data_IF_992927139511
#
_entry.id   IF_992927139511
#
_cell.length_a   1.000
_cell.length_b   1.000
_cell.length_c   1.000
_cell.angle_alpha   90.00
_cell.angle_beta   90.00
_cell.angle_gamma   90.00
#
_symmetry.space_group_name_H-M   'P 1'
#
loop_
_entity.id
_entity.type
_entity.pdbx_description
1 polymer ?
#
# COMPACT_ATOMS: atom_id res chain seq x y z
N UNK A 1 -11.88 -5.21 9.12
CA UNK A 1 -12.67 -3.72 8.31
C UNK A 1 -14.36 -4.61 8.02
N UNK A 2 -15.58 -4.04 8.33
CA UNK A 2 -16.68 -4.75 7.94
C UNK A 2 -17.57 -3.61 7.58
N UNK A 3 -18.31 -3.88 6.07
CA UNK A 3 -19.49 -2.81 5.77
C UNK A 3 -20.61 -3.29 6.58
N UNK A 4 -21.14 -2.13 7.38
CA UNK A 4 -22.27 -2.19 8.36
C UNK A 4 -23.43 -1.25 7.96
N UNK A 5 -23.21 -0.52 7.15
CA UNK A 5 -24.68 0.16 6.51
C UNK A 5 -24.19 0.76 5.04
N UNK A 6 -25.01 0.38 4.00
CA UNK A 6 -24.80 1.16 2.43
C UNK A 6 -26.04 1.66 2.40
N UNK A 7 -25.68 2.75 1.90
CA UNK A 7 -27.37 4.01 0.98
C UNK A 7 -27.03 3.84 -0.54
N UNK A 8 -27.26 3.07 -1.03
CA UNK A 8 -27.32 2.66 -2.54
C UNK A 8 -27.53 4.10 -3.42
N UNK A 9 -28.48 4.85 -2.95
CA UNK A 9 -28.73 6.09 -3.61
C UNK A 9 -27.77 7.46 -3.46
N UNK A 10 -27.48 7.11 -2.55
CA UNK A 10 -26.30 8.20 -2.08
C UNK A 10 -24.73 7.62 -2.40
N UNK A 11 -24.46 6.03 -2.34
CA UNK A 11 -23.23 5.26 -2.48
C UNK A 11 -22.54 6.19 -1.35
N UNK A 12 -23.08 5.81 0.24
CA UNK A 12 -22.56 6.30 1.42
C UNK A 12 -22.43 4.58 1.72
N UNK A 13 -21.63 4.07 3.01
CA UNK A 13 -21.49 3.16 3.56
C UNK A 13 -20.94 3.65 5.12
N UNK A 14 -21.06 3.08 6.04
CA UNK A 14 -20.34 3.09 7.42
C UNK A 14 -19.55 1.84 7.51
N UNK A 15 -18.67 2.03 7.84
CA UNK A 15 -17.62 0.68 8.15
C UNK A 15 -17.32 0.47 9.28
N UNK A 16 -17.32 -0.70 9.76
CA UNK A 16 -16.52 -0.87 11.13
C UNK A 16 -15.19 -1.09 11.17
N UNK A 17 -14.28 -0.40 11.76
CA UNK A 17 -13.10 -0.53 11.56
C UNK A 17 -12.48 -1.26 13.09
N UNK A 18 -11.98 -2.31 12.69
CA UNK A 18 -11.05 -2.60 14.20
C UNK A 18 -9.86 -2.34 14.24
N UNK A 19 -8.91 -1.73 15.08
CA UNK A 19 -7.47 -1.33 15.47
C UNK A 19 -7.53 -2.30 16.71
N UNK A 20 -6.12 -2.59 16.50
CA UNK A 20 -5.37 -3.26 17.85
C UNK A 20 -3.80 -2.10 17.66
N UNK A 21 -4.04 -1.80 18.94
CA UNK A 21 -2.73 -0.94 19.43
C UNK A 21 -2.17 -1.35 20.71
N UNK A 22 -1.01 -1.87 20.66
CA UNK A 22 -0.44 -2.13 22.49
C UNK A 22 -1.39 -3.49 23.31
N UNK A 23 -2.26 -3.53 22.59
CA UNK A 23 -2.76 -5.06 23.48
C UNK A 23 -4.06 -4.46 23.74
N UNK A 24 -4.53 -3.09 22.93
CA UNK A 24 -6.23 -3.06 23.13
C UNK A 24 -6.70 -2.89 21.81
N UNK A 25 -7.83 -3.75 21.82
CA UNK A 25 -8.53 -3.26 20.77
C UNK A 25 -9.62 -2.50 20.89
N UNK A 26 -9.94 -1.13 19.90
CA UNK A 26 -10.69 0.02 19.36
C UNK A 26 -11.61 -0.62 18.30
N UNK A 27 -12.69 -0.09 18.66
CA UNK A 27 -13.85 -0.60 17.59
C UNK A 27 -14.41 0.69 17.25
N UNK A 28 -14.01 1.40 15.63
CA UNK A 28 -14.63 2.75 15.61
C UNK A 28 -15.08 1.83 14.12
N UNK A 29 -16.16 3.47 13.99
CA UNK A 29 -16.51 3.37 12.00
C UNK A 29 -16.32 4.16 11.72
N UNK A 30 -16.14 4.40 10.24
CA UNK A 30 -15.98 5.45 9.31
C UNK A 30 -17.11 5.46 8.56
N UNK A 31 -17.58 7.02 7.84
CA UNK A 31 -18.24 7.03 6.80
C UNK A 31 -17.71 7.06 5.82
N UNK A 32 -18.23 6.62 4.73
CA UNK A 32 -17.67 6.81 3.39
C UNK A 32 -18.44 7.16 2.41
N UNK A 33 -18.67 8.34 1.17
CA UNK A 33 -18.99 8.53 0.61
C UNK A 33 -18.22 8.21 -0.93
N UNK A 34 -18.47 7.17 -1.38
CA UNK A 34 -17.79 6.99 -2.96
C UNK A 34 -18.21 8.56 -4.06
N UNK A 35 -19.62 8.88 -3.75
CA UNK A 35 -19.63 9.39 -5.11
C UNK A 35 -18.57 11.10 -4.73
N UNK A 36 -18.91 11.22 -3.16
CA UNK A 36 -18.22 12.35 -2.99
C UNK A 36 -16.78 12.58 -3.05
N UNK A 37 -16.19 11.13 -3.37
CA UNK A 37 -14.73 10.97 -2.50
C UNK A 37 -14.23 11.17 -0.62
N UNK A 38 -14.97 10.78 -0.05
CA UNK A 38 -15.00 11.68 1.28
C UNK A 38 -14.69 10.23 2.66
N UNK A 39 -13.71 10.33 3.25
CA UNK A 39 -13.57 9.24 4.63
C UNK A 39 -13.20 9.95 5.64
N UNK A 40 -13.76 9.30 6.72
CA UNK A 40 -13.70 10.16 7.73
C UNK A 40 -12.45 10.54 8.18
N UNK A 41 -11.38 9.29 8.01
CA UNK A 41 -10.04 9.23 8.18
C UNK A 41 -9.10 9.65 7.12
N UNK A 42 -9.41 10.09 6.30
CA UNK A 42 -8.62 10.65 5.33
C UNK A 42 -9.37 11.53 4.11
N UNK A 43 -9.68 13.03 3.85
CA UNK A 43 -9.54 12.95 2.66
C UNK A 43 -9.14 12.44 1.57
N UNK A 44 -9.83 11.87 0.93
CA UNK A 44 -9.35 11.09 -0.57
C UNK A 44 -8.15 11.31 -0.85
N UNK A 45 -8.14 12.68 -1.05
CA UNK A 45 -7.68 13.66 -2.02
C UNK A 45 -6.27 13.77 -1.61
N UNK A 46 -5.96 14.08 -0.33
CA UNK A 46 -4.65 14.37 -0.05
C UNK A 46 -3.79 13.50 0.05
N UNK A 47 -3.91 11.64 -0.52
CA UNK A 47 -3.16 11.57 -0.96
C UNK A 47 -3.38 10.70 -2.52
N UNK A 48 -3.85 11.35 -3.00
CA UNK A 48 -4.20 11.00 -4.40
C UNK A 48 -4.69 9.27 -4.50
N UNK A 49 -5.06 8.86 -3.56
CA UNK A 49 -4.57 7.13 -3.26
C UNK A 49 -6.06 6.63 -2.54
N UNK A 50 -6.84 5.26 -2.94
CA UNK A 50 -8.02 5.13 -2.45
C UNK A 50 -7.38 4.67 -0.67
N UNK A 51 -8.12 5.19 0.16
CA UNK A 51 -8.09 4.77 1.82
C UNK A 51 -8.55 3.40 1.95
N UNK A 52 -8.27 2.43 3.21
CA UNK A 52 -8.72 1.39 2.81
C UNK A 52 -10.24 0.71 3.47
N UNK A 53 -10.71 2.19 3.51
CA UNK A 53 -12.02 1.89 3.73
C UNK A 53 -12.75 1.57 2.26
N UNK A 54 -12.21 2.71 1.95
CA UNK A 54 -12.98 2.53 -0.16
C UNK A 54 -12.82 1.71 -0.41
N UNK A 55 -11.59 0.95 -0.20
CA UNK A 55 -10.67 -0.60 -1.04
C UNK A 55 -12.11 -1.87 -0.42
N UNK A 56 -12.79 -1.17 0.84
CA UNK A 56 -13.52 -2.29 1.60
C UNK A 56 -15.19 -2.14 1.04
N UNK A 57 -15.41 -0.81 0.93
CA UNK A 57 -16.93 -0.44 -0.11
C UNK A 57 -16.97 -0.79 -1.02
N UNK A 58 -15.82 -0.92 -2.01
CA UNK A 58 -15.58 -1.02 -3.55
C UNK A 58 -15.57 -2.95 -3.58
N UNK A 59 -14.97 -3.21 -2.56
CA UNK A 59 -15.29 -4.83 -2.74
C UNK A 59 -16.55 -5.72 -2.30
N UNK A 60 -17.29 -4.71 -1.69
CA UNK A 60 -18.58 -5.10 -1.17
C UNK A 60 -19.78 -4.63 -2.25
N UNK A 61 -19.57 -3.66 -2.60
CA UNK A 61 -20.27 -3.41 -4.00
C UNK A 61 -19.75 -3.86 -5.42
N UNK A 62 -18.59 -4.58 -5.50
CA UNK A 62 -18.12 -5.11 -6.90
C UNK A 62 -17.61 -4.02 -7.33
N UNK A 63 -17.32 -2.72 -7.26
CA UNK A 63 -17.45 -1.65 -7.84
C UNK A 63 -15.26 -1.94 -8.37
N UNK A 64 -15.38 -1.32 -9.58
CA UNK A 64 -13.52 -1.28 -9.83
C UNK A 64 -12.90 0.23 -8.81
N UNK A 65 -12.37 -0.38 -7.84
CA UNK A 65 -11.54 0.52 -7.28
C UNK A 65 -10.73 1.33 -7.99
N UNK A 66 -10.06 1.30 -8.96
CA UNK A 66 -9.43 1.49 -10.33
C UNK A 66 -9.76 3.49 -10.36
N UNK A 67 -11.38 3.48 -10.04
CA UNK A 67 -12.17 4.63 -10.53
C UNK A 67 -12.00 5.97 -9.84
N UNK A 68 -11.39 4.82 -8.06
CA UNK A 68 -11.19 6.33 -6.99
C UNK A 68 -9.67 6.61 -6.97
N UNK A 69 -9.13 6.12 -8.02
CA UNK A 69 -7.03 6.70 -7.72
C UNK A 69 -6.77 7.38 -8.81
N UNK A 70 -5.86 8.60 -8.41
CA UNK A 70 -5.75 9.16 -9.32
C UNK A 70 -4.57 8.29 -10.23
N UNK A 71 -4.17 9.17 -11.48
CA UNK A 71 -4.12 8.29 -12.54
C UNK A 71 -2.28 8.10 -12.58
N UNK A 72 -1.88 9.30 -11.48
CA UNK A 72 -0.31 9.29 -11.14
C UNK A 72 -0.19 7.61 -10.56
N UNK A 73 -0.97 6.89 -9.86
CA UNK A 73 -0.56 5.13 -8.98
C UNK A 73 -0.31 4.35 -10.20
N UNK A 74 -1.39 4.88 -11.21
CA UNK A 74 -1.49 4.03 -12.56
C UNK A 74 -0.19 3.10 -12.64
N UNK A 75 -0.01 1.65 -12.90
CA UNK A 75 0.49 0.95 -12.97
C UNK A 75 1.78 1.46 -14.13
N UNK A 76 0.92 1.51 -15.20
CA UNK A 76 1.61 2.00 -16.44
C UNK A 76 2.72 3.42 -16.39
N UNK A 77 1.85 4.39 -15.21
CA UNK A 77 2.28 5.60 -15.44
C UNK A 77 4.12 5.52 -14.63
N UNK A 78 3.75 4.62 -13.42
CA UNK A 78 4.63 4.36 -12.78
C UNK A 78 5.84 3.74 -13.48
N UNK A 79 5.40 2.73 -14.20
CA UNK A 79 6.16 1.75 -15.06
C UNK A 79 7.10 3.05 -15.67
N UNK A 80 6.47 4.03 -16.64
CA UNK A 80 6.84 4.87 -17.48
C UNK A 80 8.12 6.34 -16.59
N UNK A 81 7.36 6.60 -15.60
CA UNK A 81 8.63 6.92 -14.82
C UNK A 81 9.71 6.19 -14.12
N UNK A 82 9.49 5.16 -13.80
CA UNK A 82 11.11 4.27 -13.63
C UNK A 82 11.72 3.39 -15.16
N UNK A 83 11.07 3.61 -15.88
CA UNK A 83 11.69 2.94 -17.55
C UNK A 83 12.42 4.42 -18.00
N UNK A 84 12.85 5.77 -17.31
CA UNK A 84 13.62 6.26 -17.96
C UNK A 84 14.60 6.11 -16.73
N UNK A 85 16.18 6.09 -17.73
CA UNK A 85 17.03 5.51 -17.27
C UNK A 85 17.44 6.61 -16.15
N UNK A 86 17.79 6.00 -14.91
CA UNK A 86 18.23 6.92 -13.61
C UNK A 86 19.80 7.37 -14.46
N UNK A 87 20.40 8.32 -14.53
CA UNK A 87 21.43 8.63 -14.94
C UNK A 87 22.27 8.38 -13.35
N UNK A 88 23.28 8.18 -13.40
CA UNK A 88 24.22 7.75 -12.62
C UNK A 88 24.75 8.62 -11.95
N UNK A 89 24.17 9.02 -10.85
CA UNK A 89 24.54 10.61 -9.82
C UNK A 89 25.88 10.61 -9.90
N UNK A 90 26.57 10.94 -10.84
CA UNK A 90 28.40 11.59 -10.73
C UNK A 90 28.90 10.50 -11.69
N UNK A 91 29.47 11.01 -12.59
CA UNK A 91 31.02 9.53 -13.40
C UNK A 91 31.64 9.67 -11.96
N UNK A 92 32.11 7.76 -11.96
CA UNK A 92 33.39 7.50 -11.22
C UNK A 92 34.11 8.40 -11.36
N UNK A 93 34.73 9.26 -11.94
CA UNK A 93 35.94 9.95 -12.12
C UNK A 93 35.74 11.41 -11.16
N UNK A 94 34.37 12.05 -10.83
CA UNK A 94 34.22 12.72 -10.23
C UNK A 94 33.95 12.45 -8.80
N UNK A 95 33.61 11.53 -8.21
CA UNK A 95 33.44 10.96 -7.29
C UNK A 95 35.02 11.29 -6.47
N UNK A 96 34.63 12.46 -5.18
CA UNK A 96 35.77 12.49 -4.20
C UNK A 96 35.91 11.45 -3.73
N UNK A 97 36.99 11.09 -3.29
CA UNK A 97 37.29 9.29 -2.63
C UNK A 97 36.55 10.02 -1.21
N UNK A 98 35.90 9.00 -0.70
CA UNK A 98 34.94 8.91 0.34
C UNK A 98 35.93 8.62 1.51
N UNK A 99 36.28 9.83 1.98
CA UNK A 99 37.11 10.15 3.74
C UNK A 99 36.59 9.27 5.02
N UNK A 100 34.94 9.19 5.09
CA UNK A 100 34.27 8.68 6.05
C UNK A 100 34.90 6.95 6.42
N UNK A 101 34.21 6.21 7.71
CA UNK A 101 34.58 5.19 7.91
C UNK A 101 34.37 4.02 7.01
N UNK A 102 34.75 2.95 6.93
CA UNK A 102 33.95 2.22 6.20
C UNK A 102 33.35 1.12 6.78
N UNK A 103 31.65 1.56 6.01
CA UNK A 103 30.64 0.76 6.71
C UNK A 103 30.83 -0.45 5.67
N UNK A 104 31.34 -1.92 6.68
CA UNK A 104 31.03 -3.20 6.36
C UNK A 104 29.77 -3.35 6.91
N UNK A 105 28.70 -4.30 5.84
CA UNK A 105 27.40 -5.08 5.89
C UNK A 105 28.59 -6.08 6.87
N UNK A 106 27.09 -6.38 8.33
CA UNK A 106 27.43 -7.19 8.94
C UNK A 106 26.83 -8.82 8.00
N UNK A 107 28.09 -9.90 7.40
CA UNK A 107 27.33 -10.76 6.57
C UNK A 107 26.41 -12.08 7.15
N UNK A 108 26.02 -11.74 9.26
CA UNK A 108 25.01 -12.30 9.54
C UNK A 108 23.35 -12.09 9.49
N UNK A 109 24.02 -10.44 9.51
CA UNK A 109 22.85 -9.66 9.16
C UNK A 109 22.08 -9.36 7.94
N UNK A 110 23.36 -10.05 7.25
CA UNK A 110 22.68 -10.21 5.35
C UNK A 110 21.29 -11.09 5.23
N UNK A 111 20.35 -9.66 4.75
CA UNK A 111 19.24 -11.06 4.48
C UNK A 111 19.62 -12.27 3.81
N UNK A 112 18.75 -13.16 3.62
CA UNK A 112 18.91 -14.34 2.79
C UNK A 112 18.40 -13.59 1.18
N UNK A 113 19.52 -14.52 0.49
CA UNK A 113 19.78 -13.99 -0.55
C UNK A 113 18.54 -14.93 -1.60
N UNK A 114 17.55 -15.60 -0.65
CA UNK A 114 16.27 -16.35 -1.11
C UNK A 114 14.89 -15.93 -0.57
N UNK A 115 14.16 -15.33 -0.67
CA UNK A 115 13.17 -14.77 0.19
C UNK A 115 12.50 -15.65 0.70
N UNK A 116 11.48 -16.05 2.24
CA UNK A 116 10.60 -16.79 2.39
C UNK A 116 10.07 -18.08 1.70
N UNK A 117 11.01 -19.12 1.37
CA UNK A 117 10.47 -20.07 0.42
C UNK A 117 8.45 -20.35 1.12
N UNK A 118 7.98 -19.88 0.86
CA UNK A 118 6.45 -20.91 1.03
C UNK A 118 6.44 -22.54 0.26
N UNK A 119 7.43 -23.12 0.85
CA UNK A 119 6.72 -24.39 0.54
C UNK A 119 5.67 -25.32 1.30
N UNK A 120 4.63 -25.15 0.76
CA UNK A 120 3.53 -25.77 0.93
C UNK A 120 3.83 -27.35 1.30
N UNK A 121 3.96 -27.85 2.34
CA UNK A 121 3.94 -29.29 2.49
C UNK A 121 2.76 -30.00 2.11
N UNK A 122 3.24 -30.83 1.12
CA UNK A 122 2.52 -31.19 0.17
C UNK A 122 3.42 -32.62 0.56
N UNK A 123 2.83 -33.98 1.05
CA UNK A 123 3.25 -34.86 1.42
C UNK A 123 3.83 -35.76 -0.40
N UNK A 124 4.86 -36.42 0.07
CA UNK A 124 5.03 -37.60 -0.36
C UNK A 124 5.69 -38.94 0.54
N UNK A 125 4.95 -39.99 0.31
CA UNK A 125 4.98 -41.19 1.17
C UNK A 125 5.87 -41.78 0.17
N UNK A 126 6.80 -42.54 -0.12
CA UNK A 126 7.17 -43.56 -0.39
C UNK A 126 8.60 -43.94 0.63
#
# INVERSE_FOLDING_TARGET
MQVNLYDRGNSEFIVDEITSTGGRIALSNCRISLSGQICDYSYFQALHYACCHVLAACSYCRLDWRTYIDDVYRVNIMFNVYKMDFSPSIHDGLLLPFKGPQVIPDLGMMRASIGRLIINSMNDAN
#
